data_IF_563389046935
#
_entry.id   IF_563389046935
#
_cell.length_a   1.000
_cell.length_b   1.000
_cell.length_c   1.000
_cell.angle_alpha   90.00
_cell.angle_beta   90.00
_cell.angle_gamma   90.00
#
_symmetry.space_group_name_H-M   'P 1'
#
loop_
_entity.id
_entity.type
_entity.pdbx_description
1 polymer ?
#
# COMPACT_ATOMS: atom_id res chain seq x y z
N UNK A 1 -26.12 -8.72 19.19
CA UNK A 1 -25.62 -8.71 17.66
C UNK A 1 -24.26 -8.98 17.23
N UNK A 2 -23.80 -10.15 16.85
CA UNK A 2 -22.49 -10.37 16.42
C UNK A 2 -21.81 -10.59 15.45
N UNK A 3 -22.42 -10.20 14.34
CA UNK A 3 -22.21 -9.91 12.77
C UNK A 3 -21.30 -9.07 12.39
N UNK A 4 -21.90 -7.79 13.07
CA UNK A 4 -21.09 -6.75 12.56
C UNK A 4 -19.77 -6.70 13.43
N UNK A 5 -19.41 -7.72 14.28
CA UNK A 5 -18.36 -7.27 15.11
C UNK A 5 -17.38 -8.49 14.32
N UNK A 6 -17.90 -9.48 13.67
CA UNK A 6 -17.16 -10.19 12.48
C UNK A 6 -16.42 -9.22 11.50
N UNK A 7 -17.67 -8.82 10.73
CA UNK A 7 -17.47 -7.98 9.53
C UNK A 7 -16.53 -6.84 9.69
N UNK A 8 -16.13 -5.85 11.06
CA UNK A 8 -15.32 -5.01 11.25
C UNK A 8 -13.86 -5.80 11.87
N UNK A 9 -13.78 -6.99 12.06
CA UNK A 9 -12.84 -7.93 12.39
C UNK A 9 -12.04 -7.67 10.76
N UNK A 10 -12.83 -8.12 10.04
CA UNK A 10 -12.10 -8.76 8.74
C UNK A 10 -12.06 -7.08 7.91
N UNK A 11 -12.44 -6.28 8.15
CA UNK A 11 -11.90 -4.76 7.70
C UNK A 11 -10.54 -4.75 7.70
N UNK A 12 -10.41 -4.68 9.33
CA UNK A 12 -8.96 -4.88 10.49
C UNK A 12 -7.93 -5.72 9.68
N UNK A 13 -8.63 -6.60 8.95
CA UNK A 13 -7.68 -8.03 9.20
C UNK A 13 -7.25 -7.48 7.55
N UNK A 14 -8.03 -7.20 6.39
CA UNK A 14 -7.68 -6.98 5.45
C UNK A 14 -7.12 -5.65 5.29
N UNK A 15 -6.70 -4.36 6.11
CA UNK A 15 -6.22 -3.23 5.92
C UNK A 15 -5.07 -3.82 6.64
N UNK A 16 -4.65 -4.79 7.54
CA UNK A 16 -3.17 -5.10 8.07
C UNK A 16 -2.59 -5.82 6.62
N UNK A 17 -3.39 -6.55 6.12
CA UNK A 17 -2.82 -7.23 4.86
C UNK A 17 -2.14 -6.54 3.57
N UNK A 18 -2.95 -5.55 3.50
CA UNK A 18 -2.61 -3.83 2.79
C UNK A 18 -1.37 -3.32 3.42
N UNK A 19 -1.34 -2.88 4.55
CA UNK A 19 0.27 -2.57 4.69
C UNK A 19 1.03 -2.97 5.05
N UNK A 20 1.34 -4.69 5.16
CA UNK A 20 2.25 -5.84 4.62
C UNK A 20 2.55 -5.38 3.54
N UNK A 21 1.85 -5.41 2.39
CA UNK A 21 1.84 -5.39 0.93
C UNK A 21 2.19 -4.15 0.32
N UNK A 22 1.81 -2.98 1.04
CA UNK A 22 2.96 -2.01 0.92
C UNK A 22 3.98 -1.40 1.29
N UNK A 23 4.51 -2.11 2.05
CA UNK A 23 5.65 -2.72 3.24
C UNK A 23 6.61 -3.32 2.11
N UNK A 24 6.28 -4.34 1.95
CA UNK A 24 7.06 -5.07 1.15
C UNK A 24 7.12 -4.50 -0.56
N UNK A 25 6.09 -3.59 -1.15
CA UNK A 25 6.24 -3.33 -2.46
C UNK A 25 7.23 -2.19 -1.94
N UNK A 26 7.28 -1.39 -0.99
CA UNK A 26 8.37 -0.05 -1.09
C UNK A 26 9.81 -0.79 -1.38
N UNK A 27 10.29 -1.86 -0.57
CA UNK A 27 11.45 -2.58 -0.57
C UNK A 27 11.70 -3.25 -1.93
N UNK A 28 10.59 -3.11 -3.00
CA UNK A 28 11.36 -3.57 -4.40
C UNK A 28 11.65 -2.44 -5.08
N UNK A 29 13.18 -1.93 -5.78
CA UNK A 29 13.86 -1.42 -6.31
C UNK A 29 13.86 -2.08 -7.81
N UNK A 30 12.85 -2.04 -8.59
CA UNK A 30 12.79 -2.17 -9.83
C UNK A 30 13.70 -1.92 -10.92
N UNK A 31 13.81 -0.90 -10.53
CA UNK A 31 15.32 -0.14 -11.28
C UNK A 31 16.73 -0.65 -10.69
N UNK A 32 16.67 -1.19 -9.90
CA UNK A 32 18.22 -2.11 -9.66
C UNK A 32 19.00 -2.49 -10.87
N UNK A 33 20.06 -2.65 -11.23
CA UNK A 33 20.73 -3.77 -12.11
C UNK A 33 20.63 -2.83 -13.45
N UNK A 34 19.73 -1.56 -13.81
CA UNK A 34 19.81 -1.08 -15.12
C UNK A 34 20.96 -0.40 -15.24
N UNK A 35 21.82 0.16 -14.50
CA UNK A 35 22.71 0.92 -14.10
C UNK A 35 23.89 0.13 -15.41
N UNK A 36 23.87 -1.36 -14.72
CA UNK A 36 25.07 -2.42 -15.46
C UNK A 36 24.76 -2.27 -17.14
N UNK A 37 23.79 -2.19 -17.71
CA UNK A 37 23.62 -1.74 -18.87
C UNK A 37 24.45 -0.07 -19.42
N UNK A 38 24.12 0.40 -18.75
CA UNK A 38 25.60 1.98 -18.89
C UNK A 38 27.13 1.09 -19.16
N UNK A 39 27.66 0.61 -18.21
CA UNK A 39 28.50 -0.29 -17.74
C UNK A 39 28.60 -1.42 -19.30
N UNK A 40 27.75 -1.97 -19.75
CA UNK A 40 28.09 -3.41 -20.70
C UNK A 40 27.46 -2.09 -21.68
N UNK A 41 27.32 -1.39 -22.54
CA UNK A 41 27.13 -0.76 -23.42
C UNK A 41 27.47 0.82 -23.80
N UNK A 42 28.59 1.09 -23.66
CA UNK A 42 29.02 2.34 -23.13
C UNK A 42 28.59 3.22 -24.58
N UNK A 43 28.57 4.50 -24.13
CA UNK A 43 28.43 5.57 -25.52
C UNK A 43 26.51 5.01 -26.67
N UNK A 44 26.13 3.98 -26.32
CA UNK A 44 25.12 3.56 -26.79
C UNK A 44 23.96 4.31 -26.14
N UNK A 45 22.97 4.27 -27.47
CA UNK A 45 21.57 4.89 -26.33
C UNK A 45 20.38 4.16 -25.12
N UNK A 46 20.93 2.85 -25.38
CA UNK A 46 20.47 2.22 -24.28
C UNK A 46 21.10 2.69 -23.09
N UNK A 47 22.33 3.28 -23.37
CA UNK A 47 23.15 3.76 -21.88
C UNK A 47 22.62 4.74 -21.33
N UNK A 48 22.28 5.61 -22.50
CA UNK A 48 21.61 7.03 -21.98
C UNK A 48 20.17 7.02 -21.58
N UNK A 49 19.62 5.98 -22.27
CA UNK A 49 18.28 5.80 -21.51
C UNK A 49 17.89 4.98 -20.48
N UNK A 50 19.03 4.23 -19.62
CA UNK A 50 18.79 3.62 -18.39
C UNK A 50 18.31 4.38 -17.19
N UNK A 51 19.39 5.53 -17.12
CA UNK A 51 19.03 5.89 -15.86
C UNK A 51 17.32 6.30 -16.02
N UNK A 52 17.09 7.00 -16.41
CA UNK A 52 15.25 7.25 -16.86
C UNK A 52 14.63 6.22 -16.83
N UNK A 53 14.94 4.87 -17.05
CA UNK A 53 14.26 4.29 -16.91
C UNK A 53 14.17 3.05 -15.45
N UNK A 54 15.27 3.44 -14.72
CA UNK A 54 15.36 3.22 -13.60
C UNK A 54 14.80 3.93 -12.52
N UNK A 55 14.76 5.50 -12.74
CA UNK A 55 14.34 6.32 -11.85
C UNK A 55 12.51 5.93 -12.12
N UNK A 56 12.28 5.97 -13.64
CA UNK A 56 10.80 5.65 -13.37
C UNK A 56 10.33 4.50 -13.29
N UNK A 57 10.94 3.32 -12.72
CA UNK A 57 10.52 1.89 -12.19
C UNK A 57 10.27 1.91 -11.12
N UNK A 58 11.48 3.00 -10.12
CA UNK A 58 10.97 2.99 -8.79
C UNK A 58 10.39 4.16 -8.57
N UNK A 59 9.89 5.04 -8.64
CA UNK A 59 8.97 6.18 -8.63
C UNK A 59 7.70 5.09 -9.15
N UNK A 60 7.21 4.22 -9.75
CA UNK A 60 6.00 3.93 -9.74
C UNK A 60 5.78 2.74 -9.08
N UNK A 61 7.34 1.52 -8.55
CA UNK A 61 6.83 0.82 -7.25
C UNK A 61 6.48 1.50 -5.99
N UNK A 62 7.07 3.24 -5.71
CA UNK A 62 6.99 3.56 -4.79
C UNK A 62 5.26 4.38 -4.26
N UNK A 63 4.85 5.01 -5.82
CA UNK A 63 3.78 5.28 -5.83
C UNK A 63 2.41 4.34 -5.68
N UNK A 64 2.97 2.79 -6.00
CA UNK A 64 1.48 2.12 -5.95
C UNK A 64 1.88 1.39 -4.34
N UNK A 65 3.38 1.57 -3.75
CA UNK A 65 3.14 1.07 -2.38
C UNK A 65 2.31 1.87 -1.34
N UNK A 66 2.52 3.48 -2.00
CA UNK A 66 1.48 4.32 -1.44
C UNK A 66 0.22 4.51 -1.44
N UNK A 67 0.11 3.85 -2.96
CA UNK A 67 -1.62 3.85 -2.88
C UNK A 67 -2.51 2.66 -1.96
N UNK A 68 -1.15 1.58 -1.89
CA UNK A 68 -2.01 0.43 -1.37
C UNK A 68 -2.20 0.85 0.45
N UNK A 69 -1.13 1.66 0.78
CA UNK A 69 -0.97 2.04 2.02
C UNK A 69 -1.80 3.20 2.58
N UNK A 70 -2.60 4.05 1.49
CA UNK A 70 -3.49 4.77 1.66
C UNK A 70 -4.86 4.21 1.92
N UNK A 71 -5.17 2.74 1.25
CA UNK A 71 -6.11 2.29 1.06
C UNK A 71 -6.36 1.20 2.45
N UNK A 72 -5.09 1.07 2.89
CA UNK A 72 -4.92 0.39 4.37
C UNK A 72 -5.58 1.64 5.02
N UNK A 73 -4.78 2.44 5.14
CA UNK A 73 -5.65 3.50 6.57
C UNK A 73 -6.82 3.78 6.24
N UNK A 74 -7.32 4.27 4.84
CA UNK A 74 -8.52 4.00 4.96
C UNK A 74 -9.63 2.92 5.23
N UNK A 75 -9.73 2.01 4.82
CA UNK A 75 -10.18 0.51 5.84
C UNK A 75 -10.26 0.65 7.36
N UNK A 76 -8.86 0.86 7.37
CA UNK A 76 -8.95 0.92 9.29
C UNK A 76 -9.84 2.46 9.77
N UNK A 77 -9.81 3.45 9.27
CA UNK A 77 -10.47 4.47 9.70
C UNK A 77 -11.74 4.20 9.33
N UNK A 78 -12.33 3.95 8.27
CA UNK A 78 -13.66 2.88 8.04
C UNK A 78 -14.15 2.22 9.01
N UNK A 79 -13.58 1.05 9.37
CA UNK A 79 -13.36 -0.23 10.52
C UNK A 79 -13.65 0.76 12.24
N UNK A 80 -13.00 2.19 12.77
CA UNK A 80 -12.60 2.20 13.38
C UNK A 80 -14.10 2.81 13.84
N UNK A 81 -14.91 4.18 12.92
CA UNK A 81 -15.80 4.94 12.72
C UNK A 81 -17.04 3.52 12.95
N UNK A 82 -17.25 2.79 12.55
CA UNK A 82 -18.30 1.72 12.46
C UNK A 82 -18.20 1.59 13.63
N UNK A 83 -17.29 0.86 14.59
CA UNK A 83 -17.14 0.32 15.94
C UNK A 83 -17.73 1.60 16.72
N UNK A 84 -17.30 2.87 16.70
CA UNK A 84 -17.70 3.68 17.33
C UNK A 84 -19.03 4.34 17.41
N UNK A 85 -19.82 3.82 16.22
CA UNK A 85 -20.98 4.47 15.73
C UNK A 85 -21.97 3.24 16.71
N UNK A 86 -21.44 2.12 16.43
CA UNK A 86 -22.37 0.86 16.46
C UNK A 86 -22.07 1.29 18.51
N UNK A 87 -20.86 1.40 19.21
CA UNK A 87 -20.88 1.90 20.71
C UNK A 87 -21.74 3.12 21.34
N UNK A 88 -21.82 4.09 20.43
CA UNK A 88 -22.53 4.94 20.64
C UNK A 88 -24.43 4.86 20.66
N UNK A 89 -24.52 4.10 19.46
CA UNK A 89 -25.81 3.43 19.20
C UNK A 89 -26.57 2.51 21.05
N UNK A 90 -25.21 1.44 20.85
CA UNK A 90 -25.83 0.60 22.44
C UNK A 90 -25.87 2.08 23.45
N UNK A 91 -24.84 2.73 23.72
CA UNK A 91 -24.89 3.88 24.68
C UNK A 91 -26.83 4.48 24.86
N UNK A 92 -27.00 4.50 23.51
CA UNK A 92 -28.37 5.80 23.40
C UNK A 92 -29.56 4.68 23.58
N UNK A 93 -29.17 3.66 22.82
CA UNK A 93 -30.96 2.76 22.71
C UNK A 93 -30.79 1.42 23.03
N UNK A 94 -29.64 1.57 23.78
CA UNK A 94 -29.40 -0.45 24.86
C UNK A 94 -30.09 0.07 26.30
N UNK A 95 -31.54 -1.23 26.38
CA UNK A 95 -32.33 -1.52 27.46
C UNK A 95 -31.27 -2.62 28.35
#
# INVERSE_FOLDING_TARGET
MSGYEVEIGQLRNAAKAAGSAADQARGVEPGTGLDAIATALPGGDAAKNAPTLASTFNERAKGRADEIDQWSESITAAAKAYSENERSAEEAFGE
#
